data_IF_020888807877
#
_entry.id   IF_020888807877
#
_cell.length_a   1.000
_cell.length_b   1.000
_cell.length_c   1.000
_cell.angle_alpha   90.00
_cell.angle_beta   90.00
_cell.angle_gamma   90.00
#
_symmetry.space_group_name_H-M   'P 1'
#
loop_
_entity.id
_entity.type
_entity.pdbx_description
1 polymer ?
2 polymer ?
3 polymer ?
4 polymer ?
5 non-polymer ?
6 non-polymer ?
7 water ?
#
loop_
_entity_poly.entity_id
_entity_poly.type
_entity_poly.pdbx_seq_one_letter_code
_entity_poly.pdbx_strand_id
1 'polyribonucleotide' 'GGCCACCUGAC(A23)' ?
2 'polyribonucleotide' 'GUCCUCUCC' ?
3 'polyribonucleotide' 'GGAGAGAGAAGUCAACCAGAGAAACACACCAACCCAUUGCACUCCGGGUUGGUGGUAUAUUACCUGGUACGGGGGAAACUUCGUGGUGGCCG' ?
#
# COMPACT_ATOMS: atom_id res chain seq x y z
N UNK G 4 5.05 19.85 -11.99
CA UNK G 4 4.88 19.54 -13.42
C UNK G 4 5.37 18.11 -13.68
N UNK G 5 6.17 17.96 -14.73
CA UNK G 5 6.78 16.69 -15.13
C UNK G 5 5.97 15.61 -15.84
N UNK G 6 4.99 16.00 -16.66
CA UNK G 6 4.14 15.09 -17.46
C UNK G 6 2.69 15.49 -17.71
N UNK G 7 2.24 15.23 -18.93
CA UNK G 7 0.87 15.50 -19.33
C UNK G 7 0.16 14.14 -19.32
N UNK G 8 -1.15 14.11 -19.07
CA UNK G 8 -1.90 12.85 -19.06
C UNK G 8 -1.60 11.98 -20.28
N UNK G 9 -1.55 10.68 -20.05
CA UNK G 9 -1.27 9.70 -21.09
C UNK G 9 -2.02 8.39 -20.76
N UNK G 10 -2.29 7.57 -21.78
CA UNK G 10 -2.98 6.30 -21.59
C UNK G 10 -2.18 5.40 -20.68
N UNK G 11 -0.85 5.46 -20.85
CA UNK G 11 0.07 4.64 -20.09
C UNK G 11 0.69 5.37 -18.89
N UNK G 12 0.76 4.68 -17.75
CA UNK G 12 1.40 5.25 -16.57
C UNK G 12 2.73 4.51 -16.41
N UNK G 13 3.76 5.25 -16.03
CA UNK G 13 5.10 4.71 -15.81
C UNK G 13 5.25 4.53 -14.31
N UNK G 14 5.57 3.33 -13.86
CA UNK G 14 5.72 3.08 -12.42
C UNK G 14 7.14 2.65 -12.11
N UNK G 15 7.77 3.25 -11.11
CA UNK G 15 9.12 2.79 -10.77
C UNK G 15 9.30 2.69 -9.28
N UNK G 16 10.51 2.35 -8.87
CA UNK G 16 10.83 2.10 -7.47
C UNK G 16 10.09 0.82 -7.07
N UNK G 17 10.05 -0.15 -7.98
CA UNK G 17 9.40 -1.44 -7.73
C UNK G 17 10.44 -2.42 -7.18
N UNK G 18 9.98 -3.39 -6.40
CA UNK G 18 10.86 -4.38 -5.81
C UNK G 18 11.47 -5.24 -6.92
N UNK G 19 12.76 -5.06 -7.16
CA UNK G 19 13.49 -5.76 -8.19
C UNK G 19 13.65 -7.27 -8.07
N UNK G 20 13.27 -7.86 -6.93
CA UNK G 20 13.42 -9.30 -6.76
C UNK G 20 12.21 -10.15 -7.18
N UNK G 21 11.08 -9.51 -7.39
CA UNK G 21 9.88 -10.21 -7.81
C UNK G 21 9.98 -10.70 -9.25
N UNK G 22 9.79 -12.00 -9.46
CA UNK G 22 9.84 -12.57 -10.82
C UNK G 22 8.87 -11.82 -11.72
N UNK G 23 9.23 -11.69 -12.99
CA UNK G 23 8.41 -11.00 -13.98
C UNK G 23 6.93 -11.43 -14.03
N UNK G 24 6.67 -12.72 -14.09
CA UNK G 24 5.29 -13.20 -14.14
C UNK G 24 4.49 -12.77 -12.91
N UNK G 25 5.04 -12.97 -11.70
CA UNK G 25 4.32 -12.57 -10.50
C UNK G 25 4.08 -11.06 -10.46
N UNK G 26 5.10 -10.28 -10.79
CA UNK G 26 4.96 -8.82 -10.79
C UNK G 26 3.80 -8.38 -11.67
N UNK G 27 3.74 -8.93 -12.89
CA UNK G 27 2.67 -8.56 -13.82
C UNK G 27 1.30 -8.96 -13.24
N UNK G 28 1.21 -10.14 -12.64
CA UNK G 28 -0.06 -10.55 -12.08
C UNK G 28 -0.47 -9.59 -10.96
N UNK G 29 0.44 -9.29 -10.03
CA UNK G 29 0.06 -8.37 -8.95
C UNK G 29 -0.35 -6.99 -9.48
N UNK G 30 0.45 -6.43 -10.39
CA UNK G 30 0.13 -5.13 -10.97
C UNK G 30 -1.26 -5.16 -11.60
N UNK G 31 -1.59 -6.24 -12.27
CA UNK G 31 -2.90 -6.31 -12.91
C UNK G 31 -3.99 -6.36 -11.86
N UNK G 32 -3.81 -7.18 -10.84
CA UNK G 32 -4.82 -7.28 -9.78
C UNK G 32 -5.07 -5.96 -9.07
N UNK G 33 -4.00 -5.19 -8.86
CA UNK G 33 -4.11 -3.91 -8.16
C UNK G 33 -4.61 -2.72 -8.98
N UNK G 34 -4.36 -2.74 -10.29
CA UNK G 34 -4.78 -1.63 -11.14
C UNK G 34 -6.07 -1.88 -11.93
N UNK G 35 -6.54 -3.13 -11.94
CA UNK G 35 -7.77 -3.53 -12.65
C UNK G 35 -9.00 -2.67 -12.39
N UNK G 36 -9.21 -2.30 -11.13
CA UNK G 36 -10.38 -1.53 -10.73
C UNK G 36 -10.54 -0.17 -11.41
N UNK G 37 -9.46 0.39 -11.93
CA UNK G 37 -9.54 1.72 -12.55
C UNK G 37 -10.05 1.76 -13.97
N UNK G 38 -9.95 0.64 -14.66
CA UNK G 38 -10.41 0.57 -16.03
C UNK G 38 -9.77 -0.60 -16.75
N UNK G 39 -10.13 -0.81 -18.00
CA UNK G 39 -9.58 -1.91 -18.77
C UNK G 39 -8.10 -1.65 -19.03
N UNK G 40 -7.30 -2.70 -18.93
CA UNK G 40 -5.86 -2.63 -19.15
C UNK G 40 -5.57 -3.35 -20.46
N UNK G 41 -4.94 -2.68 -21.43
CA UNK G 41 -4.65 -3.31 -22.71
C UNK G 41 -3.38 -4.16 -22.64
N UNK G 42 -2.49 -3.83 -21.72
CA UNK G 42 -1.27 -4.59 -21.57
C UNK G 42 -0.43 -4.02 -20.45
N UNK G 43 0.54 -4.81 -20.01
CA UNK G 43 1.43 -4.41 -18.94
C UNK G 43 2.80 -4.89 -19.38
N UNK G 44 3.77 -3.98 -19.41
CA UNK G 44 5.10 -4.38 -19.83
C UNK G 44 6.10 -4.31 -18.67
N UNK G 45 6.83 -5.39 -18.50
CA UNK G 45 7.82 -5.46 -17.45
C UNK G 45 9.01 -6.26 -17.96
N UNK G 46 10.21 -5.71 -17.79
CA UNK G 46 11.42 -6.41 -18.18
C UNK G 46 12.40 -6.28 -17.02
N UNK G 47 13.20 -7.31 -16.79
CA UNK G 47 14.14 -7.30 -15.69
C UNK G 47 15.58 -7.07 -16.14
N UNK G 48 15.73 -6.50 -17.33
CA UNK G 48 17.07 -6.21 -17.83
C UNK G 48 17.65 -5.07 -17.00
N UNK G 49 18.95 -4.83 -17.15
CA UNK G 49 19.64 -3.77 -16.44
C UNK G 49 18.95 -2.41 -16.45
N UNK G 50 18.41 -2.01 -17.58
CA UNK G 50 17.80 -0.69 -17.70
C UNK G 50 16.30 -0.55 -17.40
N UNK G 51 15.54 -1.62 -17.57
CA UNK G 51 14.11 -1.53 -17.31
C UNK G 51 13.66 -2.20 -16.01
N UNK G 52 14.57 -2.88 -15.32
CA UNK G 52 14.19 -3.54 -14.06
C UNK G 52 13.75 -2.48 -13.07
N UNK G 53 12.81 -2.86 -12.21
CA UNK G 53 12.30 -1.96 -11.18
C UNK G 53 11.27 -1.04 -11.75
N UNK G 54 10.89 -1.28 -13.01
CA UNK G 54 9.91 -0.41 -13.66
C UNK G 54 8.87 -1.22 -14.38
N UNK G 55 7.77 -0.55 -14.71
CA UNK G 55 6.70 -1.19 -15.44
C UNK G 55 5.82 -0.13 -16.12
N UNK G 56 5.23 -0.51 -17.26
CA UNK G 56 4.34 0.37 -17.99
C UNK G 56 2.98 -0.34 -18.01
N UNK G 57 1.96 0.31 -17.47
CA UNK G 57 0.62 -0.23 -17.46
C UNK G 57 -0.17 0.59 -18.46
N UNK G 58 -0.55 -0.02 -19.58
CA UNK G 58 -1.29 0.69 -20.62
C UNK G 58 -2.79 0.58 -20.42
N UNK G 59 -3.44 1.72 -20.19
CA UNK G 59 -4.87 1.78 -19.97
C UNK G 59 -5.62 2.09 -21.27
N UNK G 60 -6.85 1.62 -21.35
CA UNK G 60 -7.68 1.83 -22.53
C UNK G 60 -8.14 3.28 -22.56
N UNK G 61 -8.43 3.84 -21.39
CA UNK G 61 -8.88 5.21 -21.27
C UNK G 61 -7.95 6.07 -20.43
N UNK G 62 -7.65 7.26 -20.94
CA UNK G 62 -6.76 8.19 -20.24
C UNK G 62 -7.27 8.46 -18.83
N UNK G 63 -8.58 8.67 -18.69
CA UNK G 63 -9.17 8.95 -17.39
C UNK G 63 -8.81 7.85 -16.37
N UNK G 64 -8.68 6.62 -16.85
CA UNK G 64 -8.33 5.51 -15.98
C UNK G 64 -6.86 5.63 -15.54
N UNK G 65 -6.02 6.11 -16.43
CA UNK G 65 -4.61 6.29 -16.10
C UNK G 65 -4.54 7.31 -14.96
N UNK G 66 -5.27 8.40 -15.12
CA UNK G 66 -5.31 9.47 -14.13
C UNK G 66 -5.77 9.01 -12.74
N UNK G 67 -6.93 8.37 -12.67
CA UNK G 67 -7.44 7.91 -11.38
C UNK G 67 -6.48 6.93 -10.71
N UNK G 68 -5.83 6.09 -11.51
CA UNK G 68 -4.89 5.11 -10.98
C UNK G 68 -3.66 5.79 -10.42
N UNK G 69 -3.16 6.78 -11.15
CA UNK G 69 -1.99 7.52 -10.75
C UNK G 69 -2.25 8.22 -9.42
N UNK G 70 -3.37 8.94 -9.33
CA UNK G 70 -3.72 9.67 -8.12
C UNK G 70 -3.96 8.78 -6.90
N UNK G 71 -4.69 7.69 -7.10
CA UNK G 71 -5.02 6.80 -6.01
C UNK G 71 -3.90 5.90 -5.53
N UNK G 72 -3.07 5.45 -6.45
CA UNK G 72 -2.02 4.52 -6.09
C UNK G 72 -0.62 5.10 -5.87
N UNK G 73 -0.48 6.41 -5.90
CA UNK G 73 0.83 7.03 -5.67
C UNK G 73 1.31 6.66 -4.26
N UNK G 74 2.52 6.11 -4.15
CA UNK G 74 3.05 5.74 -2.85
C UNK G 74 2.51 4.45 -2.24
N UNK G 75 1.59 3.76 -2.92
CA UNK G 75 1.02 2.51 -2.42
C UNK G 75 2.12 1.48 -2.10
N UNK G 76 2.03 0.82 -0.93
CA UNK G 76 3.06 -0.17 -0.57
C UNK G 76 2.90 -1.37 -1.48
N UNK G 77 3.97 -1.78 -2.13
CA UNK G 77 3.89 -2.90 -3.05
C UNK G 77 5.17 -3.67 -2.88
N UNK G 78 5.05 -4.90 -2.42
CA UNK G 78 6.21 -5.71 -2.16
C UNK G 78 7.19 -4.92 -1.31
N UNK G 79 6.63 -4.20 -0.34
CA UNK G 79 7.43 -3.43 0.62
C UNK G 79 8.12 -2.15 0.18
N UNK G 80 7.77 -1.65 -1.00
CA UNK G 80 8.34 -0.40 -1.48
C UNK G 80 7.18 0.46 -1.97
N UNK G 81 7.19 1.76 -1.64
CA UNK G 81 6.12 2.69 -2.06
C UNK G 81 6.28 2.98 -3.55
N UNK G 82 5.27 2.63 -4.31
CA UNK G 82 5.26 2.81 -5.76
C UNK G 82 5.39 4.26 -6.20
N UNK G 83 6.15 4.50 -7.26
CA UNK G 83 6.23 5.88 -7.77
C UNK G 83 5.56 5.84 -9.13
N UNK G 84 4.60 6.74 -9.34
CA UNK G 84 3.87 6.76 -10.60
C UNK G 84 3.81 8.10 -11.30
N UNK G 85 3.94 8.04 -12.62
CA UNK G 85 3.85 9.22 -13.45
C UNK G 85 3.29 8.79 -14.79
N UNK G 86 2.85 9.75 -15.60
CA UNK G 86 2.34 9.43 -16.92
C UNK G 86 3.55 9.08 -17.76
N UNK G 87 3.37 8.29 -18.80
CA UNK G 87 4.50 7.94 -19.66
C UNK G 87 4.80 9.20 -20.47
N UNK G 88 6.08 9.44 -20.74
CA UNK G 88 6.48 10.61 -21.52
C UNK G 88 5.93 10.55 -22.95
N UNK G 89 5.82 9.35 -23.51
CA UNK G 89 5.30 9.18 -24.85
C UNK G 89 4.28 8.06 -24.89
N UNK G 90 3.47 8.03 -25.95
CA UNK G 90 2.47 6.99 -26.11
C UNK G 90 3.13 5.65 -26.32
N UNK G 91 2.48 4.59 -25.84
CA UNK G 91 3.01 3.25 -26.04
C UNK G 91 2.67 2.95 -27.51
N UNK G 92 3.45 2.11 -28.17
CA UNK G 92 3.20 1.79 -29.57
C UNK G 92 1.75 1.40 -29.83
N UNK G 93 1.21 0.51 -29.00
CA UNK G 93 -0.16 0.04 -29.12
C UNK G 93 -1.17 1.17 -29.21
N UNK G 94 -0.93 2.24 -28.46
CA UNK G 94 -1.79 3.41 -28.42
C UNK G 94 -1.50 4.35 -29.60
N UNK G 95 -0.24 4.39 -30.02
CA UNK G 95 0.16 5.25 -31.12
C UNK G 95 -0.35 4.68 -32.46
N UNK G 96 -0.15 3.39 -32.68
CA UNK G 96 -0.60 2.74 -33.91
C UNK G 96 -2.11 2.60 -33.94
N UNK G 97 -2.75 3.02 -32.85
CA UNK G 97 -4.20 2.94 -32.71
C UNK G 97 -4.81 4.28 -33.16
N UNK H 4 12.77 9.33 17.83
CA UNK H 4 13.50 8.20 17.21
C UNK H 4 12.52 7.09 16.83
N UNK H 5 13.05 5.95 16.39
CA UNK H 5 12.20 4.82 16.04
C UNK H 5 12.22 3.84 17.20
N UNK H 6 11.30 2.88 17.20
CA UNK H 6 11.23 1.94 18.30
C UNK H 6 11.74 0.52 18.01
N UNK H 7 11.88 -0.23 19.09
CA UNK H 7 12.29 -1.63 19.08
C UNK H 7 11.10 -2.44 18.55
N UNK H 8 11.37 -3.57 17.91
CA UNK H 8 10.24 -4.37 17.42
C UNK H 8 9.38 -4.73 18.64
N UNK H 9 8.07 -4.73 18.47
CA UNK H 9 7.14 -5.07 19.54
C UNK H 9 5.97 -5.89 18.99
N UNK H 10 5.23 -6.58 19.87
CA UNK H 10 4.09 -7.41 19.45
C UNK H 10 3.01 -6.52 18.84
N UNK H 11 2.90 -5.32 19.39
CA UNK H 11 1.90 -4.37 18.94
C UNK H 11 2.47 -3.32 17.97
N UNK H 12 1.67 -2.94 16.97
CA UNK H 12 2.08 -1.88 16.06
C UNK H 12 1.18 -0.72 16.39
N UNK H 13 1.71 0.49 16.28
CA UNK H 13 0.98 1.70 16.57
C UNK H 13 0.68 2.35 15.24
N UNK H 14 -0.59 2.63 15.02
CA UNK H 14 -0.99 3.23 13.76
C UNK H 14 -1.69 4.56 13.97
N UNK H 15 -1.24 5.59 13.25
CA UNK H 15 -1.88 6.88 13.36
C UNK H 15 -2.06 7.50 11.97
N UNK H 16 -2.60 8.71 11.91
CA UNK H 16 -2.92 9.38 10.66
C UNK H 16 -4.13 8.67 10.08
N UNK H 17 -4.95 8.13 10.96
CA UNK H 17 -6.18 7.43 10.58
C UNK H 17 -7.30 8.45 10.41
N UNK H 18 -8.27 8.15 9.56
CA UNK H 18 -9.40 9.04 9.32
C UNK H 18 -10.25 9.11 10.58
N UNK H 19 -10.36 10.29 11.17
CA UNK H 19 -11.10 10.48 12.41
C UNK H 19 -12.63 10.43 12.32
N UNK H 20 -13.16 10.42 11.10
CA UNK H 20 -14.61 10.42 10.94
C UNK H 20 -15.24 9.03 10.88
N UNK H 21 -14.42 7.99 10.79
CA UNK H 21 -14.97 6.64 10.73
C UNK H 21 -15.30 6.10 12.11
N UNK H 22 -16.47 5.49 12.25
CA UNK H 22 -16.88 4.92 13.52
C UNK H 22 -15.96 3.81 13.99
N UNK H 23 -15.85 3.71 15.30
CA UNK H 23 -15.02 2.73 15.99
C UNK H 23 -15.16 1.30 15.41
N UNK H 24 -16.36 0.73 15.41
CA UNK H 24 -16.54 -0.63 14.89
C UNK H 24 -16.17 -0.77 13.43
N UNK H 25 -16.50 0.24 12.64
CA UNK H 25 -16.16 0.25 11.22
C UNK H 25 -14.64 0.20 11.13
N UNK H 26 -13.99 1.07 11.91
CA UNK H 26 -12.53 1.16 11.93
C UNK H 26 -11.86 -0.14 12.36
N UNK H 27 -12.36 -0.76 13.41
CA UNK H 27 -11.78 -2.02 13.88
C UNK H 27 -11.95 -3.13 12.84
N UNK H 28 -13.16 -3.29 12.32
CA UNK H 28 -13.45 -4.32 11.34
C UNK H 28 -12.53 -4.21 10.12
N UNK H 29 -12.39 -3.01 9.57
CA UNK H 29 -11.52 -2.81 8.41
C UNK H 29 -10.05 -3.11 8.73
N UNK H 30 -9.59 -2.69 9.92
CA UNK H 30 -8.18 -2.95 10.29
C UNK H 30 -7.89 -4.45 10.30
N UNK H 31 -8.81 -5.21 10.90
CA UNK H 31 -8.66 -6.68 10.95
C UNK H 31 -8.61 -7.31 9.53
N UNK H 32 -9.54 -6.88 8.68
CA UNK H 32 -9.60 -7.40 7.31
C UNK H 32 -8.30 -7.10 6.58
N UNK H 33 -7.74 -5.93 6.86
CA UNK H 33 -6.49 -5.49 6.24
C UNK H 33 -5.20 -6.09 6.84
N UNK H 34 -5.19 -6.35 8.14
CA UNK H 34 -3.99 -6.88 8.81
C UNK H 34 -3.93 -8.37 9.18
N UNK H 35 -5.07 -9.05 9.23
CA UNK H 35 -5.08 -10.47 9.61
C UNK H 35 -4.15 -11.41 8.82
N UNK H 36 -3.76 -11.03 7.59
CA UNK H 36 -2.88 -11.86 6.75
C UNK H 36 -1.46 -12.02 7.31
N UNK H 37 -1.08 -11.15 8.23
CA UNK H 37 0.27 -11.20 8.78
C UNK H 37 0.41 -12.19 9.92
N UNK H 38 -0.71 -12.56 10.52
CA UNK H 38 -0.67 -13.51 11.63
C UNK H 38 -1.85 -13.31 12.55
N UNK H 39 -2.06 -14.20 13.50
CA UNK H 39 -3.18 -14.06 14.41
C UNK H 39 -3.10 -12.72 15.15
N UNK H 40 -4.25 -12.06 15.29
CA UNK H 40 -4.35 -10.79 15.99
C UNK H 40 -5.10 -11.03 17.31
N UNK H 41 -4.49 -10.65 18.43
CA UNK H 41 -5.12 -10.84 19.75
C UNK H 41 -6.12 -9.75 20.07
N UNK H 42 -5.90 -8.54 19.56
CA UNK H 42 -6.83 -7.44 19.83
C UNK H 42 -6.46 -6.21 19.00
N UNK H 43 -7.40 -5.29 18.93
CA UNK H 43 -7.19 -4.05 18.21
C UNK H 43 -7.86 -2.99 19.08
N UNK H 44 -7.08 -2.04 19.57
CA UNK H 44 -7.65 -0.99 20.43
C UNK H 44 -7.90 0.28 19.66
N UNK H 45 -9.10 0.81 19.75
CA UNK H 45 -9.43 2.03 19.06
C UNK H 45 -10.34 2.85 19.94
N UNK H 46 -10.00 4.13 20.09
CA UNK H 46 -10.80 5.04 20.87
C UNK H 46 -10.85 6.36 20.12
N UNK H 47 -12.00 7.04 20.16
CA UNK H 47 -12.17 8.31 19.47
C UNK H 47 -12.14 9.53 20.39
N UNK H 48 -11.57 9.36 21.58
CA UNK H 48 -11.48 10.46 22.52
C UNK H 48 -10.47 11.49 21.96
N UNK H 49 -10.49 12.70 22.51
CA UNK H 49 -9.58 13.76 22.09
C UNK H 49 -8.15 13.30 21.84
N UNK H 50 -7.55 12.68 22.85
CA UNK H 50 -6.16 12.24 22.79
C UNK H 50 -5.86 11.00 21.96
N UNK H 51 -6.84 10.12 21.79
CA UNK H 51 -6.60 8.86 21.08
C UNK H 51 -7.23 8.73 19.70
N UNK H 52 -8.03 9.70 19.28
CA UNK H 52 -8.66 9.62 17.97
C UNK H 52 -7.59 9.64 16.88
N UNK H 53 -7.87 8.96 15.76
CA UNK H 53 -6.95 8.90 14.64
C UNK H 53 -5.81 7.91 14.84
N UNK H 54 -5.94 7.08 15.87
CA UNK H 54 -4.91 6.10 16.15
C UNK H 54 -5.53 4.77 16.53
N UNK H 55 -4.73 3.71 16.43
CA UNK H 55 -5.18 2.40 16.84
C UNK H 55 -3.99 1.49 17.18
N UNK H 56 -4.19 0.58 18.13
CA UNK H 56 -3.14 -0.35 18.49
C UNK H 56 -3.62 -1.71 18.02
N UNK H 57 -2.77 -2.40 17.25
CA UNK H 57 -3.09 -3.71 16.75
C UNK H 57 -2.06 -4.61 17.40
N UNK H 58 -2.54 -5.61 18.14
CA UNK H 58 -1.65 -6.51 18.84
C UNK H 58 -1.61 -7.88 18.21
N UNK H 59 -0.44 -8.27 17.73
CA UNK H 59 -0.26 -9.56 17.11
C UNK H 59 0.22 -10.58 18.13
N UNK H 60 -0.03 -11.85 17.86
CA UNK H 60 0.39 -12.92 18.77
C UNK H 60 1.90 -13.07 18.73
N UNK H 61 2.48 -12.86 17.54
CA UNK H 61 3.92 -12.98 17.33
C UNK H 61 4.57 -11.67 16.84
N UNK H 62 5.79 -11.40 17.32
CA UNK H 62 6.50 -10.20 16.91
C UNK H 62 6.81 -10.18 15.41
N UNK H 63 7.21 -11.31 14.86
CA UNK H 63 7.52 -11.42 13.44
C UNK H 63 6.32 -10.99 12.60
N UNK H 64 5.13 -11.19 13.16
CA UNK H 64 3.92 -10.78 12.46
C UNK H 64 3.80 -9.26 12.46
N UNK H 65 4.16 -8.63 13.58
CA UNK H 65 4.06 -7.17 13.66
C UNK H 65 5.10 -6.53 12.73
N UNK H 66 6.29 -7.11 12.69
CA UNK H 66 7.35 -6.60 11.84
C UNK H 66 6.94 -6.73 10.36
N UNK H 67 6.27 -7.82 10.01
CA UNK H 67 5.85 -8.01 8.61
C UNK H 67 4.77 -7.02 8.22
N UNK H 68 3.86 -6.73 9.15
CA UNK H 68 2.80 -5.76 8.89
C UNK H 68 3.37 -4.35 8.81
N UNK H 69 4.39 -4.05 9.60
CA UNK H 69 4.99 -2.71 9.60
C UNK H 69 5.61 -2.42 8.24
N UNK H 70 6.42 -3.33 7.75
CA UNK H 70 7.11 -3.17 6.48
C UNK H 70 6.23 -3.23 5.25
N UNK H 71 5.19 -4.07 5.30
CA UNK H 71 4.29 -4.25 4.18
C UNK H 71 3.11 -3.31 4.10
N UNK H 72 2.80 -2.63 5.20
CA UNK H 72 1.64 -1.74 5.16
C UNK H 72 1.95 -0.28 5.38
N UNK H 73 3.23 0.08 5.41
CA UNK H 73 3.60 1.48 5.61
C UNK H 73 2.98 2.28 4.46
N UNK H 74 2.24 3.33 4.78
CA UNK H 74 1.63 4.16 3.76
C UNK H 74 0.34 3.70 3.13
N UNK H 75 -0.08 2.46 3.38
CA UNK H 75 -1.31 1.93 2.81
C UNK H 75 -2.50 2.88 2.88
N UNK H 76 -3.17 3.12 1.74
CA UNK H 76 -4.33 4.01 1.65
C UNK H 76 -5.47 3.47 2.50
N UNK H 77 -6.03 4.30 3.37
CA UNK H 77 -7.09 3.85 4.28
C UNK H 77 -8.07 4.98 4.50
N UNK H 78 -9.28 4.82 3.99
CA UNK H 78 -10.30 5.85 4.10
C UNK H 78 -9.78 7.21 3.68
N UNK H 79 -9.00 7.22 2.61
CA UNK H 79 -8.44 8.46 2.04
C UNK H 79 -7.23 9.10 2.71
N UNK H 80 -6.56 8.38 3.60
CA UNK H 80 -5.36 8.91 4.24
C UNK H 80 -4.39 7.76 4.30
N UNK H 81 -3.10 8.04 4.02
CA UNK H 81 -2.10 6.97 4.07
C UNK H 81 -1.75 6.78 5.54
N UNK H 82 -1.71 5.54 6.00
CA UNK H 82 -1.41 5.27 7.41
C UNK H 82 0.05 5.24 7.80
N UNK H 83 0.34 5.77 8.99
CA UNK H 83 1.71 5.79 9.52
C UNK H 83 1.71 4.67 10.55
N UNK H 84 2.71 3.80 10.46
CA UNK H 84 2.86 2.66 11.35
C UNK H 84 4.23 2.65 12.03
N UNK H 85 4.23 2.36 13.34
CA UNK H 85 5.46 2.26 14.13
C UNK H 85 5.19 1.15 15.13
N UNK H 86 6.22 0.61 15.76
CA UNK H 86 5.99 -0.41 16.81
C UNK H 86 5.54 0.40 18.04
N UNK H 87 4.72 -0.18 18.91
CA UNK H 87 4.31 0.56 20.12
C UNK H 87 5.55 0.73 20.97
N UNK H 88 5.63 1.85 21.70
CA UNK H 88 6.77 2.10 22.57
C UNK H 88 6.84 1.09 23.72
N UNK H 89 5.69 0.62 24.20
CA UNK H 89 5.70 -0.38 25.28
C UNK H 89 4.70 -1.52 25.04
N UNK H 90 4.97 -2.68 25.64
CA UNK H 90 4.09 -3.85 25.52
C UNK H 90 2.68 -3.52 25.92
N UNK H 91 1.71 -4.04 25.18
CA UNK H 91 0.31 -3.81 25.53
C UNK H 91 0.08 -4.70 26.76
N UNK H 92 -0.83 -4.32 27.65
CA UNK H 92 -1.07 -5.13 28.86
C UNK H 92 -1.20 -6.64 28.66
N UNK H 93 -1.99 -7.09 27.69
CA UNK H 93 -2.15 -8.53 27.50
C UNK H 93 -0.86 -9.26 27.20
N UNK H 94 0.06 -8.55 26.54
CA UNK H 94 1.36 -9.14 26.20
C UNK H 94 2.27 -9.15 27.43
N UNK H 95 2.23 -8.05 28.17
CA UNK H 95 3.06 -7.92 29.38
C UNK H 95 2.61 -8.92 30.43
N UNK H 96 1.29 -9.02 30.63
CA UNK H 96 0.73 -9.94 31.62
C UNK H 96 1.02 -11.41 31.32
N UNK H 97 1.41 -11.73 30.09
CA UNK H 97 1.71 -13.11 29.75
C UNK H 97 3.00 -13.56 30.42
X LIG I 1 31.57 -40.41 -28.47
X LIG J 1 21.21 7.70 -12.43
X LIG K 1 30.84 -30.78 -20.08
X LIG L 1 10.09 2.76 -30.40
X LIG M 1 33.40 -41.93 -33.82
X LIG N 1 30.57 -22.72 -14.41
X LIG O 1 27.14 -20.36 -39.84
X LIG P 1 15.25 -9.64 -18.82
X LIG Q 1 16.50 0.57 -22.67
X LIG R 1 38.62 -42.47 -36.23
X LIG S 1 24.41 -35.19 -28.97
X LIG T 1 33.03 -33.31 -37.66
X LIG U 1 -39.19 14.83 46.50
X LIG V 1 -30.40 18.32 45.78
X LIG W 1 -29.62 13.64 37.40
X LIG X 1 -46.58 15.86 36.34
X LIG Y 1 1.17 18.22 19.02
X LIG Z 1 -1.63 1.39 32.34
X LIG AA 1 -35.85 11.66 53.47
X LIG BA 1 -11.11 1.82 33.69
X LIG CA 1 -48.25 15.42 42.27
X LIG DA 1 -21.08 -1.20 40.44
X LIG EA 1 -19.65 19.54 24.02
X LIG FA 1 -10.79 17.87 11.42
X LIG GA 1 -37.17 18.19 28.26
X LIG HA 1 -22.06 22.87 28.47
X LIG IA 1 -19.15 17.23 20.63
X LIG JA 1 -30.78 21.45 23.79
X LIG KA 1 -23.72 10.66 45.25
X LIG LA 1 -13.28 5.12 35.63
X LIG MA 1 -33.99 4.92 39.25
X LIG NA 1 -21.48 7.97 45.77
X LIG OA 1 -50.02 20.39 45.50
X LIG PA 1 -7.26 6.00 -28.48
X LIG QA 1 1.90 -5.15 -1.17
X LIG QA 1 1.92 -6.61 -1.54
X LIG QA 1 2.93 -6.74 -2.57
X LIG QA 1 2.28 -7.46 -0.36
X LIG QA 1 0.56 -7.09 -2.12
X LIG QA 1 0.59 -8.09 -3.27
X LIG QA 1 1.23 -9.30 -2.90
X LIG QA 1 -0.83 -8.45 -3.69
X LIG RA 1 -8.86 2.23 1.60
X LIG RA 1 -10.24 1.71 1.91
X LIG RA 1 -10.89 2.71 2.72
X LIG RA 1 -11.01 1.49 0.64
X LIG RA 1 -10.19 0.39 2.72
X LIG RA 1 -11.40 0.05 3.60
X LIG RA 1 -12.58 -0.08 2.86
X LIG RA 1 -11.16 -1.27 4.31
#
# INVERSE_FOLDING_TARGET
MAVPETRPNHTIYINNLNEKIKKDELKKSLHAIFSRFGQILDILVSRSLKMRGQAFVIFKEVSSATNALRSMQGFPFYDKPMRIQYAKTDSDIIAKMKGT
MAVPETRPNHTIYINNLNEKIKKDELKKSLHAIFSRFGQILDILVSRSLKMRGQAFVIFKEVSSATNALRSMQGFPFYDKPMRIQYAKTDSDIIAKMKGT
CA CA
CA CA
CA CA
CA CA
CA CA
CA CA
CA CA
CA CA
CA CA
CA CA
CA CA
CA CA
CA CA
CA CA
CA CA
CA CA
CA CA
CA CA
CA CA
CA CA
CA CA
CA CA
CA CA
CA CA
CA CA
CA CA
CA CA
CA CA
CA CA
CA CA
CA CA
CA CA
CA CA
CA CA
MPD C1 C2 O2 CM C3 C4 O4 C5
MPD C1 C2 O2 CM C3 C4 O4 C5
#
